data_IF_291301462056
#
_entry.id   IF_291301462056
#
_cell.length_a   1.000
_cell.length_b   1.000
_cell.length_c   1.000
_cell.angle_alpha   90.00
_cell.angle_beta   90.00
_cell.angle_gamma   90.00
#
_symmetry.space_group_name_H-M   'P 1'
#
loop_
_entity.id
_entity.type
_entity.pdbx_description
1 polymer ?
#
# COMPACT_ATOMS: atom_id res chain seq x y z
N UNK A 1 36.00 -25.74 6.79
CA UNK A 1 36.12 -24.13 6.39
C UNK A 1 35.71 -24.55 5.46
N UNK A 2 35.06 -23.45 4.34
CA UNK A 2 34.63 -23.43 3.30
C UNK A 2 35.97 -22.31 3.20
N UNK A 3 36.91 -22.47 2.25
CA UNK A 3 38.00 -21.23 1.78
C UNK A 3 37.09 -19.83 0.70
N UNK A 4 36.69 -18.98 1.11
CA UNK A 4 35.96 -18.04 0.63
C UNK A 4 37.45 -17.29 -0.61
N UNK A 5 37.20 -17.78 -2.12
CA UNK A 5 37.84 -17.28 -2.60
C UNK A 5 37.28 -15.65 -3.28
N UNK A 6 38.09 -15.08 -2.59
CA UNK A 6 37.99 -13.28 -3.16
C UNK A 6 38.15 -13.03 -4.61
N UNK A 7 36.78 -13.26 -5.35
CA UNK A 7 36.96 -12.96 -6.98
C UNK A 7 37.63 -11.40 -6.97
N UNK A 8 38.67 -11.35 -7.86
CA UNK A 8 39.41 -9.95 -7.88
C UNK A 8 38.84 -9.27 -8.42
N UNK A 9 38.44 -7.91 -8.76
CA UNK A 9 37.94 -7.35 -9.03
C UNK A 9 38.29 -7.05 -10.73
N UNK A 10 39.15 -7.52 -11.37
CA UNK A 10 39.32 -7.59 -12.62
C UNK A 10 38.65 -8.80 -13.03
N UNK A 11 38.55 -9.58 -12.64
CA UNK A 11 37.85 -11.14 -13.18
C UNK A 11 35.85 -10.65 -12.98
N UNK A 12 35.51 -9.76 -12.01
CA UNK A 12 34.52 -9.34 -12.15
C UNK A 12 34.23 -8.29 -13.04
N UNK A 13 35.18 -7.47 -13.22
CA UNK A 13 35.12 -6.39 -14.80
C UNK A 13 34.87 -7.23 -15.72
N UNK A 14 35.97 -8.39 -16.12
CA UNK A 14 35.88 -9.09 -17.52
C UNK A 14 34.43 -9.77 -17.28
N UNK A 15 34.05 -10.16 -16.53
CA UNK A 15 32.54 -11.31 -16.60
C UNK A 15 31.49 -10.15 -16.72
N UNK A 16 31.72 -9.00 -16.50
CA UNK A 16 31.01 -7.93 -16.74
C UNK A 16 30.55 -7.13 -18.11
N UNK A 17 31.63 -7.53 -18.64
CA UNK A 17 31.92 -6.73 -20.10
C UNK A 17 31.47 -7.36 -21.06
N UNK A 18 31.03 -8.28 -20.44
CA UNK A 18 29.55 -8.98 -21.95
C UNK A 18 28.61 -8.95 -21.66
N UNK A 19 27.95 -7.82 -20.93
CA UNK A 19 26.38 -7.78 -20.08
C UNK A 19 26.18 -6.19 -20.97
N UNK A 20 25.61 -6.21 -22.54
CA UNK A 20 25.16 -4.88 -22.95
C UNK A 20 24.17 -4.30 -21.93
N UNK A 21 24.48 -3.02 -21.89
CA UNK A 21 23.86 -2.19 -20.97
C UNK A 21 22.44 -1.82 -21.24
N UNK A 22 21.56 -1.94 -20.28
CA UNK A 22 20.11 -2.29 -20.73
C UNK A 22 19.97 -0.59 -20.99
N UNK A 23 18.72 -0.25 -21.93
CA UNK A 23 18.34 1.02 -22.28
C UNK A 23 17.67 1.59 -21.05
N UNK A 24 17.62 2.41 -20.11
CA UNK A 24 16.61 3.12 -19.52
C UNK A 24 15.25 3.30 -20.23
N UNK A 25 14.33 2.95 -19.33
CA UNK A 25 13.36 3.15 -20.58
C UNK A 25 12.63 4.55 -20.35
N UNK A 26 12.39 4.93 -21.59
CA UNK A 26 11.60 6.43 -21.68
C UNK A 26 10.26 6.71 -21.91
N UNK A 27 9.16 5.91 -21.94
CA UNK A 27 8.15 6.52 -22.22
C UNK A 27 6.98 4.90 -21.78
N UNK A 28 5.98 5.72 -21.97
CA UNK A 28 4.81 4.76 -22.28
C UNK A 28 4.36 3.89 -23.20
N UNK A 29 5.45 3.61 -24.29
CA UNK A 29 5.61 2.41 -25.29
C UNK A 29 6.87 1.75 -24.99
N UNK A 30 7.84 2.21 -24.29
CA UNK A 30 8.56 1.46 -23.57
C UNK A 30 9.11 1.43 -22.32
N UNK A 31 7.77 0.94 -21.43
CA UNK A 31 8.17 0.82 -20.23
C UNK A 31 9.25 -0.83 -19.14
N UNK A 32 9.59 -0.75 -18.40
CA UNK A 32 10.17 -1.40 -17.72
C UNK A 32 9.35 -2.33 -17.04
N UNK A 33 8.76 -3.98 -17.17
CA UNK A 33 8.02 -4.60 -16.31
C UNK A 33 8.83 -5.43 -15.44
N UNK A 34 8.42 -5.49 -14.39
CA UNK A 34 8.73 -6.26 -13.06
C UNK A 34 7.67 -7.43 -12.54
N UNK A 35 8.16 -8.56 -12.73
CA UNK A 35 7.17 -9.69 -12.37
C UNK A 35 7.55 -10.03 -11.02
N UNK A 36 6.82 -9.66 -9.69
CA UNK A 36 7.01 -9.91 -8.94
C UNK A 36 5.70 -10.91 -8.13
N UNK A 37 6.14 -12.06 -7.11
CA UNK A 37 5.47 -12.55 -6.38
C UNK A 37 4.51 -11.74 -5.50
N UNK A 38 3.07 -11.87 -5.30
CA UNK A 38 2.54 -11.46 -4.18
C UNK A 38 2.88 -12.10 -3.12
N UNK A 39 2.87 -10.70 -2.27
CA UNK A 39 3.03 -10.84 -1.08
C UNK A 39 2.02 -11.60 -0.09
N UNK A 40 0.82 -11.94 -0.40
CA UNK A 40 -0.16 -12.88 0.22
C UNK A 40 -0.22 -14.50 -0.40
N UNK A 41 -0.44 -13.99 -2.01
CA UNK A 41 -0.63 -15.44 -2.25
C UNK A 41 0.42 -16.28 -3.17
N UNK A 42 1.72 -14.90 -3.27
CA UNK A 42 2.49 -15.98 -3.77
C UNK A 42 3.11 -15.94 -5.02
N UNK A 43 2.70 -17.29 -5.64
CA UNK A 43 3.06 -17.47 -6.87
C UNK A 43 1.58 -18.40 -7.33
N UNK A 44 0.94 -17.69 -6.36
CA UNK A 44 -0.76 -18.47 -6.59
C UNK A 44 -0.78 -19.50 -5.96
N UNK A 45 -0.09 -20.29 -5.51
CA UNK A 45 0.08 -21.49 -4.88
C UNK A 45 -0.96 -21.52 -3.10
N UNK A 46 -1.33 -20.19 -2.87
CA UNK A 46 -2.07 -20.07 -1.43
C UNK A 46 -3.33 -19.40 -2.31
N UNK A 47 -3.81 -19.07 -3.39
CA UNK A 47 -4.86 -18.19 -4.06
C UNK A 47 -5.87 -18.88 -3.30
N UNK A 48 -6.07 -20.18 -3.01
CA UNK A 48 -7.20 -20.63 -2.88
C UNK A 48 -7.40 -20.23 -0.43
N UNK A 49 -6.45 -20.01 -0.40
CA UNK A 49 -6.57 -19.54 1.21
C UNK A 49 -7.59 -17.79 1.07
N UNK A 50 -8.96 -17.95 1.69
CA UNK A 50 -9.44 -16.90 1.97
C UNK A 50 -8.61 -15.67 2.84
N UNK A 51 -8.07 -16.06 4.15
CA UNK A 51 -7.48 -15.30 4.48
C UNK A 51 -6.28 -14.48 4.38
N UNK A 52 -5.48 -15.01 3.44
CA UNK A 52 -4.63 -14.59 2.51
C UNK A 52 -5.24 -14.27 1.44
N UNK A 53 -6.19 -13.96 0.99
CA UNK A 53 -7.10 -12.91 -0.23
C UNK A 53 -7.24 -12.15 0.57
N UNK A 54 -7.93 -12.31 1.85
CA UNK A 54 -8.33 -10.76 2.36
C UNK A 54 -7.28 -10.12 3.32
N UNK A 55 -6.41 -10.68 3.13
CA UNK A 55 -4.83 -10.01 4.17
C UNK A 55 -4.49 -8.89 2.48
N UNK A 56 -4.28 -7.51 3.11
CA UNK A 56 -3.74 -6.42 2.73
C UNK A 56 -2.39 -6.48 1.77
N UNK A 57 -2.44 -6.58 0.72
CA UNK A 57 -0.49 -6.36 0.34
C UNK A 57 -0.27 -5.00 1.28
N UNK A 58 1.39 -5.27 1.29
CA UNK A 58 1.89 -4.88 2.38
C UNK A 58 2.05 -3.58 1.67
N UNK A 59 2.32 -2.78 0.56
CA UNK A 59 2.09 -1.47 -0.14
C UNK A 59 0.92 -1.02 -0.31
N UNK A 60 0.28 -1.63 -1.15
CA UNK A 60 -0.78 -1.12 -2.23
C UNK A 60 -2.25 -1.25 -1.15
N UNK A 61 -2.16 -2.08 -0.47
CA UNK A 61 -3.51 -2.11 0.47
C UNK A 61 -4.81 -3.18 0.09
N UNK A 62 -4.28 -3.51 -1.23
CA UNK A 62 -5.32 -4.66 -2.11
C UNK A 62 -5.51 -5.95 -1.85
N UNK A 63 -6.21 -6.13 -1.61
CA UNK A 63 -7.10 -7.92 -1.21
C UNK A 63 -8.27 -8.44 -2.87
N UNK A 64 -7.98 -9.67 -2.31
CA UNK A 64 -8.68 -10.35 -3.70
C UNK A 64 -8.41 -10.39 -5.49
N UNK A 65 -7.75 -9.45 -5.38
CA UNK A 65 -7.26 -8.66 -6.75
C UNK A 65 -6.05 -8.34 -6.47
N UNK A 66 -5.19 -8.50 -8.12
CA UNK A 66 -3.59 -7.65 -8.62
C UNK A 66 -4.41 -6.81 -9.33
N UNK A 67 -3.35 -5.95 -9.24
CA UNK A 67 -3.57 -4.59 -10.27
C UNK A 67 -2.14 -4.62 -11.16
N UNK A 68 -2.40 -3.20 -12.11
CA UNK A 68 -0.89 -2.88 -12.70
C UNK A 68 -0.64 -2.14 -11.85
N UNK A 69 0.59 -1.75 -11.19
CA UNK A 69 1.45 -0.75 -10.36
C UNK A 69 1.82 0.31 -11.12
N UNK A 70 1.41 1.10 -11.19
CA UNK A 70 2.13 2.67 -11.71
C UNK A 70 2.59 3.33 -10.96
N UNK A 71 3.60 4.15 -11.64
CA UNK A 71 4.44 5.32 -10.81
C UNK A 71 3.42 6.31 -11.01
N UNK A 72 3.92 7.59 -10.64
CA UNK A 72 2.92 8.70 -10.38
C UNK A 72 3.16 9.19 -11.92
N UNK A 73 4.33 8.89 -12.09
CA UNK A 73 4.51 9.62 -13.68
C UNK A 73 4.02 9.41 -14.49
N UNK A 74 4.11 7.73 -14.55
CA UNK A 74 3.20 7.23 -15.34
C UNK A 74 1.39 7.74 -15.60
N UNK A 75 1.29 7.66 -14.34
CA UNK A 75 -0.04 8.16 -14.19
C UNK A 75 -0.82 9.30 -14.67
N UNK A 76 0.53 10.32 -14.40
CA UNK A 76 0.28 11.92 -15.35
C UNK A 76 0.57 11.97 -16.20
N UNK A 77 1.09 11.10 -16.76
CA UNK A 77 1.07 11.16 -18.57
C UNK A 77 -0.22 10.05 -19.17
N UNK A 78 -0.41 9.26 -18.40
CA UNK A 78 -1.49 9.01 -18.95
C UNK A 78 -2.94 9.15 -18.36
N UNK A 79 -3.18 10.72 -17.62
CA UNK A 79 -3.83 11.57 -17.71
C UNK A 79 -4.83 10.95 -16.30
N UNK A 80 -4.54 9.89 -15.76
CA UNK A 80 -5.36 9.45 -14.64
C UNK A 80 -5.72 10.40 -13.52
N UNK A 81 -4.02 11.01 -13.54
CA UNK A 81 -4.29 12.28 -11.89
C UNK A 81 -4.02 13.36 -12.97
N UNK A 82 -4.90 14.34 -12.58
CA UNK A 82 -4.56 15.71 -12.56
C UNK A 82 -3.91 16.18 -11.43
N UNK A 83 -2.57 17.29 -11.86
CA UNK A 83 -1.89 18.17 -11.11
C UNK A 83 -2.60 18.32 -9.65
N UNK A 84 -4.08 18.68 -9.74
CA UNK A 84 -4.74 18.95 -8.30
C UNK A 84 -5.40 17.69 -7.28
N UNK A 85 -4.88 16.77 -8.23
CA UNK A 85 -5.57 15.27 -7.81
C UNK A 85 -4.28 14.66 -7.01
N UNK A 86 -3.14 15.07 -6.76
CA UNK A 86 -2.26 14.30 -5.97
C UNK A 86 -2.94 14.05 -4.74
N UNK A 87 -3.57 14.78 -3.91
CA UNK A 87 -3.84 14.52 -2.67
C UNK A 87 -5.32 13.44 -2.36
N UNK A 88 -5.54 12.92 -4.13
CA UNK A 88 -6.45 12.37 -4.60
C UNK A 88 -5.83 11.04 -5.16
N UNK A 89 -4.52 11.06 -5.27
CA UNK A 89 -3.65 9.87 -5.29
C UNK A 89 -4.62 8.80 -4.26
N UNK A 90 -4.82 9.53 -2.92
CA UNK A 90 -4.91 8.70 -1.43
C UNK A 90 -6.16 9.08 -1.44
N UNK A 91 -7.17 9.75 -2.52
CA UNK A 91 -8.35 9.46 -2.30
C UNK A 91 -9.22 9.46 -3.70
N UNK A 92 -9.51 8.10 -4.06
CA UNK A 92 -10.26 7.81 -5.55
C UNK A 92 -9.94 8.77 -6.84
N UNK A 93 -9.23 8.18 -7.58
CA UNK A 93 -9.25 8.54 -8.95
C UNK A 93 -10.61 9.72 -9.11
N UNK A 94 -10.85 11.00 -9.36
CA UNK A 94 -11.94 11.91 -9.22
C UNK A 94 -12.61 11.78 -10.81
N UNK A 95 -11.95 11.38 -11.61
CA UNK A 95 -12.55 11.20 -12.73
C UNK A 95 -13.31 9.82 -13.23
N UNK A 96 -12.78 9.07 -11.74
CA UNK A 96 -13.46 7.90 -11.99
C UNK A 96 -15.03 7.51 -10.47
N UNK A 97 -15.09 8.60 -10.32
CA UNK A 97 -16.38 8.27 -9.02
C UNK A 97 -17.40 7.80 -9.67
N UNK A 98 -18.14 6.93 -9.53
CA UNK A 98 -19.77 6.33 -9.73
C UNK A 98 -20.46 6.04 -8.70
N UNK A 99 -20.98 6.83 -8.21
CA UNK A 99 -22.64 6.29 -7.44
C UNK A 99 -21.90 6.42 -5.70
N UNK A 100 -20.83 7.38 -5.71
CA UNK A 100 -19.90 7.39 -4.17
C UNK A 100 -18.69 6.37 -4.20
N UNK A 101 -18.72 5.58 -5.27
CA UNK A 101 -17.72 4.63 -4.99
C UNK A 101 -16.28 5.20 -5.85
N UNK A 102 -15.46 4.65 -6.02
CA UNK A 102 -14.43 4.96 -6.64
C UNK A 102 -13.92 3.39 -7.46
N UNK A 103 -13.40 4.09 -8.50
CA UNK A 103 -13.18 2.98 -9.72
C UNK A 103 -11.63 3.04 -10.16
N UNK A 104 -10.83 2.08 -10.57
CA UNK A 104 -9.44 2.21 -11.32
C UNK A 104 -9.82 2.20 -12.44
N UNK A 105 -9.01 2.82 -13.60
CA UNK A 105 -9.05 2.60 -14.92
C UNK A 105 -8.41 1.28 -15.07
N UNK A 106 -8.54 0.95 -16.66
CA UNK A 106 -8.22 -0.65 -16.84
C UNK A 106 -7.15 -0.61 -18.35
N UNK A 107 -6.61 -1.02 -17.46
CA UNK A 107 -5.41 -1.03 -19.36
C UNK A 107 -5.10 -2.02 -19.66
N UNK A 108 -4.07 -2.07 -20.55
CA UNK A 108 -3.81 -3.61 -21.33
C UNK A 108 -2.07 -3.06 -21.30
N UNK A 109 -1.32 -3.99 -20.88
CA UNK A 109 0.10 -4.27 -21.03
C UNK A 109 0.58 -5.29 -21.98
N UNK A 110 1.00 -4.49 -23.32
CA UNK A 110 1.73 -5.39 -24.47
C UNK A 110 2.89 -5.74 -24.42
N UNK A 111 3.59 -6.90 -24.11
CA UNK A 111 4.95 -7.20 -24.54
C UNK A 111 4.94 -8.22 -25.87
N UNK A 112 5.76 -8.44 -26.51
CA UNK A 112 5.94 -9.43 -27.46
C UNK A 112 4.92 -9.82 -28.53
N UNK A 113 3.93 -8.55 -28.25
CA UNK A 113 2.69 -8.96 -29.54
C UNK A 113 1.61 -9.79 -28.31
N UNK A 114 1.83 -10.07 -26.96
CA UNK A 114 1.35 -10.95 -25.79
C UNK A 114 0.52 -9.29 -25.11
N UNK A 115 -0.43 -9.87 -24.82
CA UNK A 115 -1.16 -8.96 -23.43
C UNK A 115 -2.00 -9.36 -22.42
N UNK A 116 -1.71 -8.50 -21.39
CA UNK A 116 -2.80 -8.60 -20.65
C UNK A 116 -3.69 -7.23 -20.17
N UNK A 117 -4.85 -7.59 -19.58
CA UNK A 117 -5.58 -6.22 -19.29
C UNK A 117 -5.93 -6.42 -17.52
N UNK A 118 -6.15 -5.07 -16.89
CA UNK A 118 -5.77 -5.26 -15.83
C UNK A 118 -6.17 -3.89 -14.94
N UNK A 119 -6.36 -3.67 -14.11
CA UNK A 119 -7.13 -2.71 -13.24
C UNK A 119 -6.01 -1.75 -13.08
N UNK A 120 -5.75 -0.61 -13.35
CA UNK A 120 -4.51 0.51 -13.12
C UNK A 120 -4.38 1.15 -11.05
N UNK A 121 -3.59 0.43 -10.46
CA UNK A 121 -3.28 1.43 -9.63
C UNK A 121 -1.71 1.91 -9.32
N UNK A 122 -1.71 3.33 -8.46
CA UNK A 122 -0.62 4.07 -8.41
C UNK A 122 -0.06 3.62 -7.14
N UNK A 123 0.95 3.57 -7.54
CA UNK A 123 2.41 2.99 -6.09
C UNK A 123 3.16 4.05 -6.15
N UNK A 124 3.15 5.18 -5.25
CA UNK A 124 4.05 6.26 -5.08
C UNK A 124 5.57 5.49 -4.41
N UNK A 125 6.36 5.99 -4.96
CA UNK A 125 7.53 5.46 -5.10
C UNK A 125 8.65 4.62 -5.67
N UNK A 126 7.86 4.04 -7.30
CA UNK A 126 7.80 3.34 -7.88
C UNK A 126 8.42 3.94 -9.01
N UNK A 127 9.49 3.38 -9.68
CA UNK A 127 10.27 4.07 -10.54
C UNK A 127 9.46 4.40 -11.83
N UNK A 128 10.32 5.59 -12.32
CA UNK A 128 9.30 6.26 -13.37
C UNK A 128 9.85 5.67 -14.68
N UNK A 129 8.58 5.21 -15.80
CA UNK A 129 8.28 4.47 -15.92
C UNK A 129 8.43 2.79 -15.86
N UNK A 130 8.82 2.17 -14.41
CA UNK A 130 8.60 0.99 -14.25
C UNK A 130 6.82 0.51 -14.12
N UNK A 131 6.76 -0.54 -14.52
CA UNK A 131 5.36 -0.95 -13.67
C UNK A 131 5.72 -2.80 -12.80
N UNK A 132 4.93 -2.90 -11.96
CA UNK A 132 5.13 -4.57 -11.48
C UNK A 132 3.64 -4.77 -11.59
N UNK A 133 3.92 -6.05 -12.06
CA UNK A 133 2.91 -7.44 -12.64
C UNK A 133 2.86 -7.74 -11.14
N UNK A 134 2.00 -8.19 -10.31
CA UNK A 134 1.87 -9.74 -9.25
C UNK A 134 1.57 -10.71 -10.10
N UNK A 135 2.32 -11.48 -9.52
CA UNK A 135 1.71 -12.96 -9.77
C UNK A 135 1.09 -13.86 -9.03
N UNK A 136 0.60 -14.64 -9.48
CA UNK A 136 -0.44 -15.95 -8.74
C UNK A 136 -2.08 -15.93 -8.78
N UNK A 137 -2.23 -14.50 -9.48
CA UNK A 137 -3.94 -14.26 -9.94
C UNK A 137 -4.56 -14.75 -11.29
N UNK A 138 -5.59 -14.41 -11.93
CA UNK A 138 -6.53 -14.95 -12.66
C UNK A 138 -6.01 -15.97 -13.24
N UNK A 139 -6.37 -17.39 -12.59
CA UNK A 139 -6.22 -18.45 -12.41
C UNK A 139 -7.96 -19.06 -12.40
N UNK A 140 -8.17 -19.92 -13.25
CA UNK A 140 -9.59 -20.24 -13.42
C UNK A 140 -10.86 -21.73 -12.58
N UNK A 141 -9.36 -22.27 -12.05
CA UNK A 141 -9.94 -24.04 -11.66
C UNK A 141 -8.70 -23.56 -10.26
N UNK A 142 -9.18 -22.76 -9.17
CA UNK A 142 -8.21 -22.78 -8.06
C UNK A 142 -9.30 -23.19 -6.53
N UNK A 143 -10.23 -23.61 -7.03
CA UNK A 143 -11.17 -23.95 -6.01
C UNK A 143 -12.32 -22.63 -5.52
N UNK A 144 -13.16 -22.40 -4.57
CA UNK A 144 -14.22 -21.74 -3.98
C UNK A 144 -13.73 -20.47 -4.00
N UNK A 145 -12.59 -19.55 -3.45
CA UNK A 145 -11.85 -18.27 -3.42
C UNK A 145 -11.49 -17.99 -4.09
N UNK A 146 -10.19 -18.73 -4.78
CA UNK A 146 -9.30 -18.12 -5.51
C UNK A 146 -9.72 -18.30 -7.27
N UNK A 147 -10.80 -18.89 -7.87
CA UNK A 147 -11.15 -18.94 -9.05
C UNK A 147 -11.66 -17.59 -9.70
N UNK A 148 -11.30 -17.20 -10.88
CA UNK A 148 -11.51 -15.44 -11.30
C UNK A 148 -10.75 -14.61 -10.39
N UNK A 149 -10.21 -14.55 -9.52
CA UNK A 149 -9.54 -13.59 -9.01
C UNK A 149 -8.58 -12.47 -9.70
N UNK A 150 -8.57 -11.44 -9.79
CA UNK A 150 -7.79 -10.94 -10.89
C UNK A 150 -7.42 -11.11 -11.62
N UNK A 151 -6.42 -11.04 -12.76
CA UNK A 151 -5.78 -10.88 -14.07
C UNK A 151 -4.17 -11.78 -13.66
N UNK A 152 -3.65 -12.92 -14.74
CA UNK A 152 -3.12 -13.56 -15.29
C UNK A 152 -1.93 -12.64 -16.00
N UNK A 153 -0.64 -12.42 -15.12
CA UNK A 153 0.75 -12.17 -15.52
C UNK A 153 1.38 -12.79 -15.78
N UNK A 154 1.29 -14.45 -15.84
CA UNK A 154 1.80 -15.54 -16.60
C UNK A 154 1.82 -15.40 -17.97
N UNK A 155 0.39 -14.81 -18.63
CA UNK A 155 0.40 -14.90 -20.02
C UNK A 155 1.62 -14.70 -20.55
N UNK A 156 1.80 -13.45 -20.29
CA UNK A 156 3.12 -12.39 -21.12
C UNK A 156 4.73 -12.58 -20.60
N UNK A 157 4.42 -13.48 -19.41
CA UNK A 157 5.81 -13.66 -18.40
C UNK A 157 6.49 -14.93 -19.44
N UNK A 158 7.50 -14.76 -19.77
CA UNK A 158 8.25 -15.78 -20.47
C UNK A 158 9.65 -16.19 -20.09
N UNK A 159 9.82 -17.26 -20.10
CA UNK A 159 11.44 -18.28 -19.69
C UNK A 159 12.68 -17.32 -19.68
N UNK A 160 12.31 -16.43 -20.59
CA UNK A 160 13.54 -14.99 -20.97
C UNK A 160 13.46 -13.77 -20.09
N UNK A 161 12.08 -13.84 -19.90
CA UNK A 161 11.65 -12.38 -18.72
C UNK A 161 11.07 -13.02 -17.83
N UNK A 162 11.94 -13.78 -16.51
CA UNK A 162 11.45 -14.27 -15.85
C UNK A 162 11.27 -13.14 -14.72
N UNK A 163 11.73 -12.46 -14.46
CA UNK A 163 11.71 -11.53 -13.41
C UNK A 163 11.42 -9.80 -14.05
N UNK A 164 11.89 -9.50 -15.16
CA UNK A 164 11.74 -8.29 -15.94
C UNK A 164 11.86 -8.78 -17.24
N UNK A 165 11.61 -7.45 -17.35
CA UNK A 165 11.20 -6.91 -19.61
C UNK A 165 11.03 -5.24 -19.58
N UNK A 166 12.25 -5.04 -20.49
CA UNK A 166 11.77 -3.65 -21.33
C UNK A 166 10.80 -3.56 -22.59
N UNK A 167 10.93 -2.51 -22.93
CA UNK A 167 10.11 -2.61 -24.17
C UNK A 167 8.66 -2.62 -24.26
N UNK A 168 7.74 -2.80 -23.30
CA UNK A 168 6.10 -3.21 -23.03
C UNK A 168 5.52 -1.47 -22.99
N UNK A 169 4.10 -1.68 -23.82
CA UNK A 169 3.59 -0.55 -23.79
C UNK A 169 2.31 -0.66 -22.87
N UNK A 170 1.88 0.52 -22.47
CA UNK A 170 1.00 0.53 -21.51
C UNK A 170 -0.15 1.51 -22.48
N UNK A 171 -1.43 0.77 -22.13
CA UNK A 171 -3.03 1.54 -22.80
C UNK A 171 -3.87 1.70 -22.05
N UNK A 172 -4.72 2.64 -21.87
CA UNK A 172 -6.12 2.93 -21.40
C UNK A 172 -7.13 2.26 -22.40
N UNK A 173 -7.94 1.36 -21.70
CA UNK A 173 -9.38 0.91 -22.24
C UNK A 173 -10.20 1.51 -22.59
N UNK A 174 -10.16 2.51 -21.30
CA UNK A 174 -11.42 3.31 -21.45
C UNK A 174 -12.78 2.92 -20.51
N UNK A 175 -12.17 1.57 -19.52
CA UNK A 175 -13.26 0.42 -18.99
C UNK A 175 -12.85 1.14 -17.58
N UNK A 176 -13.61 0.56 -16.58
CA UNK A 176 -13.36 1.35 -14.70
C UNK A 176 -13.73 -0.34 -14.57
N UNK A 177 -12.85 -0.60 -13.48
CA UNK A 177 -12.85 -1.36 -12.02
C UNK A 177 -13.00 -1.35 -10.94
N UNK A 178 -13.75 -1.36 -9.71
CA UNK A 178 -13.70 -1.31 -8.37
C UNK A 178 -12.30 -2.44 -7.95
N UNK A 179 -11.39 -1.57 -7.46
CA UNK A 179 -10.41 -2.73 -6.34
C UNK A 179 -10.87 -3.08 -5.11
N UNK A 180 -10.35 -4.00 -4.82
CA UNK A 180 -10.84 -4.02 -2.86
C UNK A 180 -9.72 -3.47 -2.63
N UNK A 181 -9.63 -2.28 -1.87
CA UNK A 181 -8.79 -1.71 -1.10
C UNK A 181 -9.56 -1.51 0.36
N UNK A 182 -8.15 -1.66 0.92
CA UNK A 182 -8.51 -1.27 3.13
C UNK A 182 -7.95 -0.57 3.35
N UNK A 183 -7.21 0.76 2.50
CA UNK A 183 -6.92 2.02 2.78
C UNK A 183 -7.42 2.99 1.88
N UNK A 184 -7.98 3.66 2.31
CA UNK A 184 -8.57 4.81 0.88
C UNK A 184 -7.52 6.02 1.35
N UNK A 185 -7.10 6.11 2.73
CA UNK A 185 -6.34 7.92 2.33
C UNK A 185 -4.50 6.61 2.68
N UNK A 186 -3.83 7.57 1.74
CA UNK A 186 -2.27 7.45 1.96
C UNK A 186 -1.48 8.64 1.99
N UNK A 187 -2.20 9.87 2.48
CA UNK A 187 -1.60 11.14 3.94
C UNK A 187 -2.06 11.80 4.53
N UNK A 188 -1.11 12.11 5.17
CA UNK A 188 -1.78 12.39 6.67
C UNK A 188 -2.31 14.18 6.74
N UNK A 189 -2.53 14.40 5.42
CA UNK A 189 -3.30 15.86 5.60
C UNK A 189 -2.28 16.24 6.27
N UNK A 190 -1.30 16.60 6.76
CA UNK A 190 -1.08 17.48 7.95
C UNK A 190 -1.39 17.32 9.74
N UNK A 191 -2.14 15.98 9.43
CA UNK A 191 -2.73 15.74 10.69
C UNK A 191 -1.68 15.31 11.38
N UNK A 192 -1.10 14.61 12.71
CA UNK A 192 -0.38 14.36 13.37
C UNK A 192 -0.96 12.92 14.04
N UNK A 193 -1.07 12.08 13.21
CA UNK A 193 -1.88 10.58 13.51
C UNK A 193 -0.55 9.40 13.60
N UNK A 194 0.60 9.97 12.84
CA UNK A 194 1.85 9.12 13.23
C UNK A 194 2.52 10.40 14.33
N UNK A 195 3.26 10.07 15.11
CA UNK A 195 4.57 10.85 16.10
C UNK A 195 5.35 10.03 16.04
N UNK A 196 6.60 10.75 15.71
CA UNK A 196 8.23 10.14 16.00
C UNK A 196 9.05 11.11 16.19
N UNK A 197 9.99 11.02 16.89
CA UNK A 197 10.94 11.81 17.29
C UNK A 197 12.24 10.96 17.73
N UNK A 198 13.26 11.51 17.73
CA UNK A 198 14.52 11.11 18.05
C UNK A 198 14.63 10.95 19.69
N UNK A 199 15.68 10.33 19.79
CA UNK A 199 16.46 9.38 21.34
C UNK A 199 16.42 10.46 21.75
N UNK A 200 17.34 11.30 21.64
CA UNK A 200 18.02 13.33 21.84
C UNK A 200 16.53 13.93 22.68
N UNK A 201 15.63 13.72 21.27
CA UNK A 201 14.44 14.88 21.99
C UNK A 201 13.28 14.22 23.12
N UNK A 202 13.34 12.51 22.83
CA UNK A 202 12.71 11.89 23.69
C UNK A 202 13.51 12.10 25.37
N UNK A 203 14.93 12.15 25.46
CA UNK A 203 15.60 12.19 26.37
C UNK A 203 15.38 13.64 26.97
N UNK A 204 15.23 14.90 26.17
CA UNK A 204 15.27 16.15 26.40
C UNK A 204 13.68 16.51 26.91
N UNK A 205 12.71 15.85 26.23
CA UNK A 205 11.34 16.20 26.61
C UNK A 205 10.64 14.96 26.42
N UNK A 206 10.07 14.44 27.62
CA UNK A 206 9.50 12.89 27.62
C UNK A 206 8.08 13.00 27.31
N UNK A 207 7.56 14.29 26.83
CA UNK A 207 6.23 14.34 26.74
C UNK A 207 5.90 15.23 25.51
N UNK A 208 7.08 15.37 24.60
CA UNK A 208 6.82 15.69 23.06
C UNK A 208 6.01 15.71 22.55
N UNK A 209 5.09 14.10 22.97
CA UNK A 209 4.05 13.65 22.23
C UNK A 209 3.01 14.94 22.45
N UNK A 210 2.91 15.35 23.87
CA UNK A 210 1.74 16.28 23.88
C UNK A 210 1.76 17.58 22.99
N UNK A 211 3.26 17.94 22.31
CA UNK A 211 2.69 19.11 21.51
C UNK A 211 2.77 19.07 20.33
N UNK A 212 2.45 17.78 19.59
CA UNK A 212 2.44 17.62 18.58
C UNK A 212 0.87 17.42 17.39
N UNK A 213 0.37 18.47 18.10
CA UNK A 213 -0.73 18.95 17.29
C UNK A 213 -2.10 18.31 17.38
N UNK A 214 -2.25 17.34 18.76
CA UNK A 214 -3.16 16.85 18.77
C UNK A 214 -4.64 18.33 18.99
N UNK A 215 -4.48 19.08 19.40
CA UNK A 215 -5.57 20.34 19.97
C UNK A 215 -6.48 20.67 18.67
N UNK A 216 -5.54 20.34 17.54
CA UNK A 216 -6.36 20.55 16.21
C UNK A 216 -7.31 19.33 15.87
N UNK A 217 -7.04 18.63 16.41
CA UNK A 217 -8.26 17.54 15.52
C UNK A 217 -8.85 16.41 16.35
N UNK A 218 -9.30 17.43 17.89
CA UNK A 218 -10.05 16.99 19.19
C UNK A 218 -11.27 17.50 18.46
N UNK A 219 -12.42 16.65 18.46
CA UNK A 219 -13.62 17.28 18.25
C UNK A 219 -14.15 18.48 19.35
N UNK A 220 -14.74 19.38 18.53
CA UNK A 220 -15.53 20.43 19.09
C UNK A 220 -16.10 20.70 20.65
N UNK A 221 -15.35 20.50 21.49
CA UNK A 221 -16.03 20.23 23.03
C UNK A 221 -17.10 21.41 23.44
N UNK A 222 -18.49 20.56 23.84
CA UNK A 222 -19.22 21.16 24.09
C UNK A 222 -19.58 21.16 25.80
N UNK A 223 -20.03 22.45 26.10
CA UNK A 223 -20.30 22.74 27.21
C UNK A 223 -19.08 23.19 28.00
N UNK A 224 -19.04 22.66 29.54
CA UNK A 224 -18.25 23.44 30.57
C UNK A 224 -16.85 23.29 29.87
N UNK A 225 -16.53 22.30 29.39
CA UNK A 225 -15.26 21.90 29.23
C UNK A 225 -14.09 22.41 28.17
N UNK A 226 -14.91 23.97 27.83
CA UNK A 226 -13.86 24.79 27.00
C UNK A 226 -13.39 25.26 27.86
N UNK A 227 -11.82 25.38 27.09
CA UNK A 227 -10.76 25.75 28.19
C UNK A 227 -10.08 25.13 29.24
N UNK A 228 -10.40 23.55 29.13
CA UNK A 228 -10.13 22.37 29.95
C UNK A 228 -8.36 22.17 28.91
N UNK A 229 -7.58 22.02 29.92
CA UNK A 229 -6.00 21.20 29.21
C UNK A 229 -6.56 19.73 28.34
N UNK A 230 -6.00 19.41 27.29
CA UNK A 230 -5.96 17.67 26.94
C UNK A 230 -5.46 17.23 28.27
N UNK A 231 -4.77 17.56 29.17
CA UNK A 231 -4.47 16.10 30.38
C UNK A 231 -5.75 16.32 31.12
N UNK A 232 -6.33 17.20 31.42
CA UNK A 232 -7.55 17.67 32.36
C UNK A 232 -8.98 16.88 31.55
N UNK A 233 -8.96 16.97 30.53
CA UNK A 233 -10.21 16.56 29.90
C UNK A 233 -9.80 15.17 29.59
N UNK A 234 -8.86 14.04 29.89
CA UNK A 234 -8.76 13.09 29.80
C UNK A 234 -8.62 12.21 30.61
N UNK A 235 -9.23 13.09 31.99
CA UNK A 235 -9.12 12.47 33.59
C UNK A 235 -10.82 12.77 33.27
N UNK A 236 -11.65 13.39 33.01
CA UNK A 236 -12.71 14.09 33.68
C UNK A 236 -13.82 13.72 32.99
N UNK A 237 -12.97 13.56 31.81
CA UNK A 237 -14.12 13.28 30.59
C UNK A 237 -13.62 12.16 29.98
N UNK A 238 -14.77 11.28 29.36
CA UNK A 238 -14.23 9.53 28.33
C UNK A 238 -14.23 11.04 26.99
N UNK A 239 -12.88 10.52 26.14
CA UNK A 239 -12.28 11.04 25.49
C UNK A 239 -13.07 11.95 24.51
N UNK A 240 -13.10 13.85 24.82
CA UNK A 240 -13.88 14.01 23.59
C UNK A 240 -14.92 14.15 23.60
N UNK A 241 -16.08 13.54 24.04
CA UNK A 241 -17.91 14.20 23.67
C UNK A 241 -18.01 12.38 23.50
N UNK A 242 -17.71 11.34 24.29
CA UNK A 242 -18.15 9.84 23.98
C UNK A 242 -19.10 10.24 24.62
N UNK A 243 -20.72 9.44 24.28
CA UNK A 243 -21.97 9.39 25.23
C UNK A 243 -21.62 7.94 26.45
N UNK A 244 -20.51 7.33 25.87
CA UNK A 244 -20.44 6.00 26.82
C UNK A 244 -18.97 6.39 27.74
N UNK A 245 -19.58 6.19 29.09
CA UNK A 245 -18.24 6.10 30.25
C UNK A 245 -17.48 4.87 29.68
N UNK A 246 -15.45 5.25 29.77
CA UNK A 246 -14.77 4.84 29.66
C UNK A 246 -14.78 3.52 30.21
N UNK A 247 -14.54 1.96 29.90
CA UNK A 247 -14.25 0.94 30.47
C UNK A 247 -13.29 1.10 31.41
N UNK A 248 -13.45 0.01 32.56
CA UNK A 248 -12.27 -0.16 33.38
C UNK A 248 -11.59 -0.88 33.27
N UNK A 249 -10.05 -0.25 33.24
CA UNK A 249 -9.26 -1.32 33.04
C UNK A 249 -8.37 -1.78 33.88
N UNK A 250 -8.69 -1.85 34.86
CA UNK A 250 -7.98 -1.83 36.08
C UNK A 250 -8.32 -2.91 37.10
N UNK A 251 -8.11 -4.09 35.90
CA UNK A 251 -7.89 -5.72 36.13
C UNK A 251 -6.73 -5.86 36.51
N UNK A 252 -6.42 -7.11 36.96
CA UNK A 252 -5.13 -7.50 37.79
C UNK A 252 -3.95 -7.69 36.36
N UNK A 253 -4.25 -8.59 35.05
CA UNK A 253 -3.52 -8.16 34.12
C UNK A 253 -3.98 -7.61 32.99
N UNK A 254 -3.03 -6.57 32.65
CA UNK A 254 -3.00 -6.00 31.51
C UNK A 254 -2.20 -5.82 30.47
N UNK A 255 -2.87 -5.94 29.17
CA UNK A 255 -1.85 -6.83 28.23
C UNK A 255 -1.84 -5.39 27.06
N UNK A 256 -0.42 -5.06 26.51
CA UNK A 256 -0.29 -3.84 25.75
C UNK A 256 0.69 -4.64 25.05
N UNK A 257 0.88 -4.20 23.11
CA UNK A 257 1.81 -4.44 22.26
C UNK A 257 2.23 -3.35 21.82
N UNK A 258 3.51 -3.74 21.77
CA UNK A 258 4.77 -3.10 21.08
C UNK A 258 5.47 -3.22 19.93
N UNK A 259 5.63 -2.81 18.83
CA UNK A 259 6.03 -2.63 17.50
C UNK A 259 7.03 -2.24 17.30
N UNK A 260 8.11 -2.80 17.24
CA UNK A 260 9.38 -1.88 16.54
C UNK A 260 9.12 -1.43 15.08
N UNK A 261 8.95 -0.14 14.76
CA UNK A 261 8.71 0.48 13.69
C UNK A 261 10.37 0.30 12.62
N UNK A 262 10.78 0.71 12.81
CA UNK A 262 12.55 0.41 12.46
C UNK A 262 12.94 -0.95 12.34
N UNK A 263 12.19 -1.92 12.43
CA UNK A 263 12.55 -3.26 11.92
C UNK A 263 10.99 -3.81 11.77
N UNK A 264 9.91 -3.54 11.30
CA UNK A 264 8.62 -3.98 10.60
C UNK A 264 8.27 -3.69 8.87
N UNK A 265 8.43 -4.57 8.76
CA UNK A 265 8.47 -4.66 7.00
C UNK A 265 7.03 -4.24 6.65
N UNK A 266 6.18 -4.37 7.40
CA UNK A 266 4.83 -4.38 6.81
C UNK A 266 3.95 -5.98 6.30
N UNK A 267 5.10 -6.41 6.73
CA UNK A 267 4.34 -7.58 5.73
C UNK A 267 3.03 -8.63 6.47
N UNK A 268 1.84 -7.82 6.97
CA UNK A 268 0.38 -8.18 7.57
C UNK A 268 0.82 -10.06 8.56
N UNK A 269 1.57 -10.10 9.00
CA UNK A 269 1.67 -11.53 9.55
C UNK A 269 1.16 -11.40 10.52
N UNK A 270 1.03 -10.42 11.47
CA UNK A 270 0.73 -10.75 12.86
C UNK A 270 -0.88 -10.31 12.40
N UNK A 271 -1.07 -9.61 11.26
CA UNK A 271 -2.86 -9.75 10.98
C UNK A 271 -3.28 -10.72 10.86
N UNK A 272 -2.58 -11.71 10.11
CA UNK A 272 -3.27 -12.96 9.78
C UNK A 272 -2.94 -13.59 11.04
N UNK A 273 -2.31 -13.92 11.84
CA UNK A 273 -1.75 -14.58 13.14
C UNK A 273 -3.27 -14.04 14.33
N UNK A 274 -3.61 -12.84 13.75
CA UNK A 274 -4.91 -12.33 14.43
C UNK A 274 -5.75 -13.21 14.14
N UNK A 275 -6.49 -12.66 12.84
CA UNK A 275 -7.39 -13.53 11.85
C UNK A 275 -7.28 -14.77 12.18
N UNK A 276 -6.58 -15.67 12.11
CA UNK A 276 -6.86 -17.23 12.51
C UNK A 276 -7.00 -17.45 14.24
N UNK A 277 -6.30 -16.91 14.90
CA UNK A 277 -6.42 -17.06 16.41
C UNK A 277 -7.78 -17.19 16.73
N UNK A 278 -8.68 -15.57 16.70
CA UNK A 278 -9.54 -14.86 16.76
C UNK A 278 -10.87 -15.59 15.93
N UNK A 279 -10.36 -16.68 15.06
CA UNK A 279 -11.40 -17.20 14.17
C UNK A 279 -12.21 -16.01 13.34
N UNK A 280 -11.69 -14.49 13.13
CA UNK A 280 -12.19 -13.34 12.35
C UNK A 280 -12.89 -14.20 10.77
N UNK A 281 -13.78 -13.65 10.84
CA UNK A 281 -14.40 -13.98 9.27
C UNK A 281 -13.99 -12.85 7.57
N UNK A 282 -13.77 -13.60 6.85
CA UNK A 282 -14.05 -13.57 5.69
C UNK A 282 -15.00 -12.81 5.00
N UNK A 283 -14.61 -11.49 4.52
CA UNK A 283 -16.15 -11.09 4.32
C UNK A 283 -16.37 -10.78 2.84
N UNK A 284 -15.23 -11.05 1.90
CA UNK A 284 -14.53 -11.62 0.73
C UNK A 284 -15.16 -10.19 -0.07
N UNK A 285 -14.47 -10.23 -1.19
CA UNK A 285 -13.69 -8.93 -2.44
C UNK A 285 -15.18 -7.83 -2.37
N UNK A 286 -16.56 -8.50 -2.50
CA UNK A 286 -17.50 -7.19 -2.58
C UNK A 286 -17.88 -6.23 -1.02
N UNK A 287 -17.21 -6.92 -0.25
CA UNK A 287 -17.65 -5.97 1.12
C UNK A 287 -16.60 -5.25 1.40
N UNK A 288 -15.01 -5.88 1.20
CA UNK A 288 -14.23 -5.27 1.24
C UNK A 288 -14.43 -3.97 0.44
N UNK A 289 -15.08 -3.91 -0.76
CA UNK A 289 -14.94 -2.85 -1.55
C UNK A 289 -16.15 -1.40 -1.02
N UNK A 290 -16.52 -2.23 0.36
CA UNK A 290 -17.98 -1.25 1.18
C UNK A 290 -17.39 -0.97 2.43
N UNK A 291 -15.69 -1.19 2.41
CA UNK A 291 -15.27 -0.66 3.60
C UNK A 291 -16.24 -2.00 5.09
N UNK A 292 -16.20 -2.94 4.70
CA UNK A 292 -16.86 -4.04 5.44
C UNK A 292 -16.10 -4.88 6.17
N UNK A 293 -14.63 -5.01 5.87
CA UNK A 293 -13.71 -5.91 6.49
C UNK A 293 -13.37 -5.90 8.10
N UNK A 294 -13.01 -6.58 8.55
CA UNK A 294 -13.30 -7.30 9.86
C UNK A 294 -11.88 -7.26 10.68
N UNK A 295 -10.78 -6.45 10.20
CA UNK A 295 -9.42 -6.85 10.59
C UNK A 295 -9.56 -6.25 12.16
N UNK A 296 -9.29 -6.56 13.18
CA UNK A 296 -8.92 -6.02 14.04
C UNK A 296 -7.80 -5.42 14.67
N UNK A 297 -6.61 -5.82 13.91
CA UNK A 297 -5.25 -5.11 14.07
C UNK A 297 -5.16 -4.80 12.30
N UNK A 298 -4.84 -3.88 12.08
CA UNK A 298 -4.13 -2.92 10.60
C UNK A 298 -3.11 -2.17 10.49
N UNK A 299 -2.11 -2.48 9.45
CA UNK A 299 -1.22 -2.10 9.43
C UNK A 299 -1.61 -1.15 8.02
N UNK A 300 -1.47 0.12 8.28
CA UNK A 300 -1.64 1.59 6.87
C UNK A 300 -0.07 1.88 6.85
N UNK A 301 -0.13 2.20 5.76
CA UNK A 301 0.70 3.12 5.27
C UNK A 301 0.51 4.88 5.02
N UNK A 302 1.26 5.19 5.13
CA UNK A 302 1.01 6.86 4.85
C UNK A 302 2.45 7.55 4.38
N UNK A 303 1.99 8.45 2.74
CA UNK A 303 3.15 8.69 2.24
C UNK A 303 3.24 9.99 2.49
N UNK A 304 4.68 10.23 2.87
CA UNK A 304 5.18 12.12 3.18
C UNK A 304 5.75 12.32 1.67
N UNK A 305 6.10 14.17 1.83
CA UNK A 305 6.66 14.79 0.12
C UNK A 305 7.56 15.38 1.28
N UNK A 306 8.49 15.95 0.85
CA UNK A 306 9.08 17.49 1.61
C UNK A 306 8.47 18.35 1.63
N UNK A 307 7.17 18.89 0.65
CA UNK A 307 6.57 19.54 1.03
C UNK A 307 5.19 18.98 1.66
N UNK A 308 4.68 18.98 2.28
CA UNK A 308 3.18 18.44 2.54
C UNK A 308 1.85 19.64 2.25
N UNK A 309 2.64 20.84 1.45
CA UNK A 309 1.19 21.88 0.95
C UNK A 309 1.55 21.60 -0.87
N UNK A 310 2.59 21.15 -1.37
CA UNK A 310 2.89 20.65 -2.78
C UNK A 310 2.72 19.44 -3.44
N UNK A 311 1.30 19.36 -3.24
CA UNK A 311 0.92 18.33 -3.73
C UNK A 311 1.15 17.80 -5.22
N UNK A 312 1.92 18.26 -5.96
CA UNK A 312 2.32 17.74 -7.60
C UNK A 312 3.82 17.12 -7.21
N UNK A 313 4.11 17.42 -6.03
CA UNK A 313 5.26 16.53 -5.82
C UNK A 313 4.93 15.52 -4.79
N UNK A 314 4.40 14.15 -5.40
CA UNK A 314 4.62 13.34 -5.21
C UNK A 314 6.22 12.98 -5.44
N UNK A 315 7.34 12.73 -4.46
CA UNK A 315 8.52 12.77 -4.73
C UNK A 315 8.37 11.16 -5.72
N UNK A 316 9.72 10.94 -6.26
CA UNK A 316 10.19 9.75 -6.57
C UNK A 316 10.78 8.82 -5.70
N UNK A 317 10.73 9.77 -4.31
CA UNK A 317 11.42 9.15 -3.30
C UNK A 317 10.71 9.47 -1.94
N UNK A 318 9.35 9.12 -1.93
CA UNK A 318 8.59 9.16 -0.31
C UNK A 318 8.84 8.75 0.49
N UNK A 319 8.98 9.26 2.04
CA UNK A 319 8.99 9.10 2.85
C UNK A 319 7.93 7.76 3.16
N UNK A 320 8.14 7.10 3.66
CA UNK A 320 6.90 5.89 3.95
C UNK A 320 6.82 5.88 5.87
#
# INVERSE_FOLDING_TARGET
>A
KAKRSLISGMRLAESMSGFAAIAAPTGLNDLEVVFANDASVDDGRYINNGWLQECPDPMSKLTWDNAIFVSPRVANELDIVSADSMLQITRKNPNVVKDGRSYSPVATVTIDGREITGGVQILPGLDNYSIILPLGYGRTRTGRVGTNSGFSSYAIRTSKSATFVSGAKLELTGEVIQLANTQEHWSMEGRAIIRESNLDDYASDPQWVEKMGMESHSPPILGDEKGMSVQQRSKETPRGGSIYKHPDYTGIHQWGMAIDLNVCSGCNACVVACQSENNIPIVGRDQVRRGREMHWIRMDRYFSSGDVNDLSTIPEDPQV
#
